data_IF_926893495215
#
_entry.id   IF_926893495215
#
_cell.length_a   1.000
_cell.length_b   1.000
_cell.length_c   1.000
_cell.angle_alpha   90.00
_cell.angle_beta   90.00
_cell.angle_gamma   90.00
#
_symmetry.space_group_name_H-M   'P 1'
#
loop_
_entity.id
_entity.type
_entity.pdbx_description
1 polymer ?
#
# COMPACT_ATOMS: atom_id res chain seq x y z
N UNK A 1 11.20 2.22 4.02
CA UNK A 1 10.14 1.02 3.49
C UNK A 1 10.76 1.13 1.93
N UNK A 2 10.65 -0.18 1.97
CA UNK A 2 11.04 -0.68 0.29
C UNK A 2 9.91 -0.65 -0.02
N UNK A 3 9.07 0.43 -1.33
CA UNK A 3 7.69 -0.39 -2.06
C UNK A 3 8.03 -0.09 -3.22
N UNK A 4 7.28 -2.15 -3.61
CA UNK A 4 7.28 -2.48 -4.92
C UNK A 4 6.96 -1.65 -6.12
N UNK A 5 7.76 -1.54 -7.31
CA UNK A 5 7.00 -0.93 -8.60
C UNK A 5 5.82 -1.60 -8.43
N UNK A 6 4.52 -0.24 -8.91
CA UNK A 6 3.09 -0.65 -8.62
C UNK A 6 2.34 -0.29 -7.14
N UNK A 7 2.78 -0.14 -6.12
CA UNK A 7 1.99 -0.12 -5.29
C UNK A 7 2.40 1.35 -5.14
N UNK A 8 1.63 2.34 -4.31
CA UNK A 8 1.68 3.42 -3.77
C UNK A 8 1.06 3.06 -1.97
N UNK A 9 2.07 4.30 -1.63
CA UNK A 9 1.60 4.48 0.47
C UNK A 9 0.91 5.87 -0.14
N UNK A 10 -0.43 5.70 1.13
CA UNK A 10 -0.91 6.41 1.04
C UNK A 10 -1.69 6.85 2.68
N UNK A 11 -1.76 8.14 3.28
CA UNK A 11 -1.99 8.71 4.29
C UNK A 11 -3.66 8.68 4.22
N UNK A 12 -4.16 7.68 5.40
CA UNK A 12 -5.74 7.95 5.52
C UNK A 12 -6.58 7.95 6.82
N UNK A 13 -7.08 9.40 7.36
CA UNK A 13 -7.03 9.01 8.58
C UNK A 13 -5.84 8.97 10.03
N UNK A 14 -4.88 9.25 9.72
CA UNK A 14 -3.68 8.87 10.60
C UNK A 14 -3.15 7.94 10.19
N UNK A 15 -3.76 6.64 9.56
CA UNK A 15 -3.52 5.33 8.89
C UNK A 15 -2.57 5.56 7.79
N UNK A 16 -1.35 4.52 7.88
CA UNK A 16 -0.56 4.16 6.77
C UNK A 16 -0.99 3.12 5.73
N UNK A 17 -1.89 3.15 4.52
CA UNK A 17 -2.28 1.86 3.78
C UNK A 17 -1.74 2.07 2.53
N UNK A 18 -1.45 1.11 2.05
CA UNK A 18 -0.26 0.40 0.67
C UNK A 18 -1.87 0.39 -0.33
N UNK A 19 -1.34 0.56 -1.40
CA UNK A 19 -2.58 0.35 -2.62
C UNK A 19 -1.89 0.05 -3.59
N UNK A 20 -2.32 -0.84 -4.35
CA UNK A 20 -1.57 -1.71 -5.34
C UNK A 20 -2.29 -0.48 -6.88
N UNK A 21 -1.58 0.18 -7.66
CA UNK A 21 -2.52 1.02 -8.58
C UNK A 21 -1.40 0.66 -9.86
N UNK A 22 -1.80 0.38 -10.87
CA UNK A 22 -1.71 0.16 -12.00
C UNK A 22 -2.00 -1.54 -12.84
N UNK A 23 -1.80 -1.97 -14.49
CA UNK A 23 -1.36 -2.82 -14.67
C UNK A 23 -0.46 -4.21 -14.07
N UNK A 24 0.43 -3.58 -12.92
CA UNK A 24 1.20 -4.73 -12.16
C UNK A 24 0.87 -5.54 -10.98
N UNK A 25 -1.12 -4.97 -11.05
CA UNK A 25 -1.66 -5.44 -9.82
C UNK A 25 -2.62 -6.27 -10.34
N UNK A 26 -3.06 -7.20 -11.67
CA UNK A 26 -3.59 -8.13 -12.55
C UNK A 26 -4.06 -8.78 -11.43
N UNK A 27 -3.48 -9.43 -9.66
CA UNK A 27 -3.64 -10.14 -9.08
C UNK A 27 -3.76 -9.83 -7.73
N UNK A 28 -3.44 -8.51 -7.38
CA UNK A 28 -3.64 -8.01 -6.00
C UNK A 28 -4.88 -7.52 -5.48
N UNK A 29 -5.92 -7.47 -5.24
CA UNK A 29 -7.47 -7.84 -4.82
C UNK A 29 -7.27 -7.25 -3.05
N UNK A 30 -6.44 -7.20 -2.77
CA UNK A 30 -6.15 -6.92 -1.12
C UNK A 30 -5.58 -5.79 -0.72
N UNK A 31 -5.74 -5.01 0.39
CA UNK A 31 -6.08 -3.80 1.14
C UNK A 31 -5.11 -4.24 2.27
N UNK A 32 -4.08 -3.10 2.60
CA UNK A 32 -2.71 -3.73 3.78
C UNK A 32 -2.51 -2.41 4.71
N UNK A 33 -3.31 -2.57 5.51
CA UNK A 33 -3.11 -1.73 7.04
C UNK A 33 -1.85 -1.58 7.53
N UNK A 34 -0.68 -1.14 7.47
CA UNK A 34 0.24 -0.96 8.46
C UNK A 34 -0.10 0.05 9.94
N UNK A 35 0.90 -1.22 10.82
CA UNK A 35 1.16 0.09 11.88
C UNK A 35 2.42 0.85 11.89
N UNK A 36 2.21 1.71 13.47
CA UNK A 36 3.30 2.90 13.20
C UNK A 36 4.82 2.57 13.43
N UNK A 37 5.30 1.34 13.48
CA UNK A 37 6.54 1.19 13.36
C UNK A 37 6.37 -0.20 12.03
N UNK A 38 5.95 -0.09 11.69
CA UNK A 38 6.30 -0.67 9.92
C UNK A 38 6.16 -0.29 8.60
N UNK A 39 5.28 1.18 8.80
CA UNK A 39 5.05 1.86 8.11
C UNK A 39 6.67 2.64 7.44
#
# INVERSE_FOLDING_TARGET
>A
MKIKEGFILRQICGEYVVVGEGLAQVNFNKMLSLNESAA
#
